data_IF_180700390004
#
_entry.id   IF_180700390004
#
_cell.length_a   1.000
_cell.length_b   1.000
_cell.length_c   1.000
_cell.angle_alpha   90.00
_cell.angle_beta   90.00
_cell.angle_gamma   90.00
#
_symmetry.space_group_name_H-M   'P 1'
#
loop_
_entity.id
_entity.type
_entity.pdbx_description
1 polymer ?
#
# COMPACT_ATOMS: atom_id res chain seq x y z
N UNK A 1 6.17 14.38 10.31
CA UNK A 1 4.56 14.35 9.68
C UNK A 1 3.41 15.51 9.81
N UNK A 2 3.79 16.75 9.21
CA UNK A 2 2.64 17.88 9.50
C UNK A 2 1.07 17.24 8.63
N UNK A 3 0.24 17.24 9.52
CA UNK A 3 -1.11 17.37 8.53
C UNK A 3 -1.15 18.38 7.79
N UNK A 4 -2.15 17.35 6.36
CA UNK A 4 -2.00 18.03 5.83
C UNK A 4 -3.44 19.53 5.81
N UNK A 5 -2.68 20.56 6.11
CA UNK A 5 -3.93 21.29 6.04
C UNK A 5 -4.43 21.87 4.55
N UNK A 6 -5.18 21.27 4.27
CA UNK A 6 -6.21 21.89 3.35
C UNK A 6 -7.17 23.04 3.46
N UNK A 7 -7.54 23.33 4.57
CA UNK A 7 -7.74 24.68 4.75
C UNK A 7 -6.68 25.71 4.58
N UNK A 8 -6.67 25.94 3.37
CA UNK A 8 -6.40 27.22 2.91
C UNK A 8 -7.23 28.45 3.43
N UNK A 9 -6.84 29.38 4.36
CA UNK A 9 -7.41 30.58 5.17
C UNK A 9 -8.00 31.09 3.90
N UNK A 10 -8.83 32.06 3.84
CA UNK A 10 -9.10 33.27 3.10
C UNK A 10 -7.72 34.23 2.92
N UNK A 11 -6.69 34.59 1.74
CA UNK A 11 -5.80 34.91 1.80
C UNK A 11 -5.68 36.32 2.59
N UNK A 12 -4.80 36.97 3.06
CA UNK A 12 -4.80 38.12 3.62
C UNK A 12 -5.14 39.28 2.35
N UNK A 13 -5.70 39.94 2.63
CA UNK A 13 -6.11 41.14 1.87
C UNK A 13 -5.04 42.02 1.88
N UNK A 14 -3.90 41.75 1.49
CA UNK A 14 -2.37 42.32 1.46
C UNK A 14 -1.85 41.41 0.14
N UNK A 15 -2.38 40.24 0.49
CA UNK A 15 -2.00 39.41 -1.05
C UNK A 15 -1.69 39.45 -2.38
N UNK A 16 -0.90 39.13 -3.20
CA UNK A 16 -1.32 39.87 -4.69
C UNK A 16 -2.26 39.67 -5.17
N UNK A 17 -3.27 40.17 -6.17
CA UNK A 17 -4.36 40.36 -6.77
C UNK A 17 -4.94 39.01 -7.19
N UNK A 18 -3.42 38.46 -8.08
CA UNK A 18 -3.28 37.38 -8.74
C UNK A 18 -3.79 35.89 -7.71
N UNK A 19 -3.45 36.18 -6.23
CA UNK A 19 -3.32 34.77 -4.96
C UNK A 19 -4.41 34.56 -4.91
N UNK A 20 -5.11 36.03 -4.24
CA UNK A 20 -6.88 36.00 -4.10
C UNK A 20 -7.54 35.64 -5.41
N UNK A 21 -7.62 35.92 -6.70
CA UNK A 21 -8.37 35.59 -7.70
C UNK A 21 -8.41 34.05 -8.25
N UNK A 22 -6.96 33.62 -8.22
CA UNK A 22 -7.12 31.54 -8.22
C UNK A 22 -7.44 31.33 -6.93
N UNK A 23 -7.44 32.01 -5.79
CA UNK A 23 -8.19 31.39 -4.63
C UNK A 23 -9.86 31.40 -4.50
N UNK A 24 -10.23 32.49 -5.17
CA UNK A 24 -11.84 32.37 -5.12
C UNK A 24 -12.44 31.54 -6.30
N UNK A 25 -11.56 31.40 -7.54
CA UNK A 25 -11.71 30.37 -8.45
C UNK A 25 -11.49 29.10 -7.82
N UNK A 26 -10.59 28.70 -7.03
CA UNK A 26 -10.68 27.21 -6.82
C UNK A 26 -11.51 27.03 -6.26
N UNK A 27 -11.86 27.79 -4.96
CA UNK A 27 -13.00 27.83 -4.10
C UNK A 27 -14.28 27.40 -4.79
N UNK A 28 -14.65 28.14 -5.81
CA UNK A 28 -15.90 28.10 -6.15
C UNK A 28 -16.04 26.53 -7.35
N UNK A 29 -14.63 26.49 -7.76
CA UNK A 29 -15.06 25.05 -8.27
C UNK A 29 -14.82 23.78 -7.75
N UNK A 30 -14.75 23.75 -6.36
CA UNK A 30 -14.68 22.87 -5.32
C UNK A 30 -16.38 23.05 -4.62
N UNK A 31 -16.95 24.20 -4.59
CA UNK A 31 -18.24 24.73 -4.10
C UNK A 31 -19.31 23.93 -5.13
N UNK A 32 -18.87 24.28 -6.61
CA UNK A 32 -19.79 23.75 -7.48
C UNK A 32 -20.01 22.27 -7.90
N UNK A 33 -18.57 21.67 -7.49
CA UNK A 33 -18.73 20.30 -7.63
C UNK A 33 -19.45 19.76 -6.33
N UNK A 34 -19.10 19.87 -5.55
CA UNK A 34 -19.59 19.45 -4.42
C UNK A 34 -21.47 19.67 -4.39
N UNK A 35 -21.62 20.40 -4.61
CA UNK A 35 -23.12 20.61 -4.95
C UNK A 35 -24.06 19.99 -6.23
N UNK A 36 -23.21 19.62 -7.12
CA UNK A 36 -23.44 18.99 -8.17
C UNK A 36 -23.34 17.22 -7.62
N UNK A 37 -22.64 17.16 -6.43
CA UNK A 37 -22.54 15.26 -6.15
C UNK A 37 -23.82 15.45 -4.86
N UNK A 38 -24.33 16.27 -4.88
CA UNK A 38 -25.51 15.87 -3.68
C UNK A 38 -27.22 15.45 -4.00
N UNK A 39 -27.37 14.52 -2.70
CA UNK A 39 -28.31 14.02 -3.01
C UNK A 39 -29.22 14.53 -2.07
N UNK A 40 -30.85 13.93 -2.26
CA UNK A 40 -31.87 15.52 -2.19
C UNK A 40 -31.77 15.12 -0.62
N UNK A 41 -31.47 14.08 0.64
CA UNK A 41 -31.53 13.94 1.86
C UNK A 41 -30.52 14.48 2.99
N UNK A 42 -30.05 15.16 2.67
CA UNK A 42 -29.10 16.32 3.81
C UNK A 42 -29.88 17.38 3.89
N UNK A 43 -30.09 17.78 5.12
CA UNK A 43 -30.89 19.00 6.20
C UNK A 43 -30.08 20.24 5.43
N UNK A 44 -29.32 20.64 4.77
CA UNK A 44 -28.49 21.68 4.28
C UNK A 44 -29.16 21.85 2.96
N UNK A 45 -30.17 23.50 3.20
CA UNK A 45 -30.14 23.59 1.40
C UNK A 45 -29.63 23.88 0.18
N UNK A 46 -29.65 23.24 -0.83
CA UNK A 46 -29.02 23.58 -1.90
C UNK A 46 -28.91 24.89 -2.49
N UNK A 47 -29.94 25.82 -2.32
CA UNK A 47 -30.11 27.28 -2.08
C UNK A 47 -28.66 27.87 -1.40
N UNK A 48 -28.15 27.31 -0.24
CA UNK A 48 -27.33 27.74 0.52
C UNK A 48 -25.72 27.19 -0.19
N UNK A 49 -25.80 26.43 -0.84
CA UNK A 49 -24.38 26.31 -1.89
C UNK A 49 -24.29 26.95 -3.06
N UNK A 50 -25.75 27.35 -3.70
CA UNK A 50 -25.51 27.96 -4.64
C UNK A 50 -24.88 29.87 -4.49
N UNK A 51 -25.72 29.87 -3.40
CA UNK A 51 -25.31 31.74 -2.99
C UNK A 51 -24.03 31.84 -2.44
N UNK A 52 -23.51 30.78 -2.16
CA UNK A 52 -21.63 30.50 -2.30
C UNK A 52 -20.89 30.63 -3.12
N UNK A 53 -21.70 29.58 -3.77
CA UNK A 53 -21.20 29.69 -5.38
C UNK A 53 -21.03 31.15 -6.32
N UNK A 54 -22.51 31.52 -6.16
CA UNK A 54 -22.67 33.46 -6.92
C UNK A 54 -21.76 34.45 -5.87
N UNK A 55 -21.32 34.26 -4.55
CA UNK A 55 -20.76 34.89 -3.96
C UNK A 55 -18.99 34.67 -4.55
N UNK A 56 -18.97 33.66 -4.07
CA UNK A 56 -17.00 33.27 -4.58
C UNK A 56 -16.97 33.78 -6.40
N UNK A 57 -18.33 33.46 -7.17
CA UNK A 57 -17.65 34.29 -8.58
C UNK A 57 -17.96 35.53 -8.56
N UNK A 58 -18.56 36.21 -7.86
CA UNK A 58 -18.98 37.69 -7.59
C UNK A 58 -17.47 38.29 -7.55
N UNK A 59 -16.84 38.08 -6.38
CA UNK A 59 -15.14 38.24 -6.26
C UNK A 59 -14.42 38.01 -7.05
N UNK A 60 -14.29 36.55 -7.62
CA UNK A 60 -13.56 36.50 -8.73
C UNK A 60 -13.52 37.74 -9.76
N UNK A 61 -14.97 37.76 -10.47
CA UNK A 61 -15.24 38.68 -11.19
C UNK A 61 -14.84 40.13 -10.89
N UNK A 62 -15.15 40.49 -9.84
CA UNK A 62 -14.97 42.06 -9.23
C UNK A 62 -13.29 41.72 -9.41
N UNK A 63 -12.15 41.04 -9.22
CA UNK A 63 -10.93 41.15 -9.27
C UNK A 63 -10.61 40.62 -10.94
N UNK A 64 -11.55 40.04 -11.47
CA UNK A 64 -10.93 40.09 -13.09
C UNK A 64 -11.08 41.71 -13.41
N UNK A 65 -11.91 42.17 -12.95
CA UNK A 65 -12.08 43.86 -13.58
C UNK A 65 -11.20 44.68 -13.05
N UNK A 66 -10.08 44.50 -12.45
CA UNK A 66 -9.41 45.47 -11.72
C UNK A 66 -9.72 45.81 -10.41
N UNK A 67 -10.47 45.11 -9.88
CA UNK A 67 -11.07 45.26 -8.28
C UNK A 67 -10.10 45.83 -7.11
N UNK A 68 -9.64 46.35 -6.32
CA UNK A 68 -9.01 46.03 -5.09
C UNK A 68 -8.98 44.89 -4.31
N UNK A 69 -8.14 44.22 -4.25
CA UNK A 69 -7.75 42.68 -3.56
C UNK A 69 -8.54 42.94 -2.01
N UNK A 70 -7.89 43.89 -1.32
CA UNK A 70 -8.23 43.99 0.00
C UNK A 70 -9.92 44.18 -0.12
N UNK A 71 -10.64 44.86 -0.85
CA UNK A 71 -12.10 44.81 -1.22
C UNK A 71 -12.38 43.91 -1.14
N UNK A 72 -12.56 43.03 -1.93
CA UNK A 72 -12.53 41.86 -2.15
C UNK A 72 -12.96 40.70 -0.95
N UNK A 73 -11.94 40.57 -0.52
CA UNK A 73 -11.38 39.58 1.00
C UNK A 73 -12.32 40.26 2.03
N UNK A 74 -12.51 41.54 1.99
CA UNK A 74 -13.75 42.55 2.93
C UNK A 74 -14.71 42.32 2.85
N UNK A 75 -15.06 42.63 1.82
CA UNK A 75 -16.58 41.91 1.29
C UNK A 75 -16.74 40.72 1.60
N UNK A 76 -16.43 39.71 0.68
CA UNK A 76 -16.06 38.17 1.51
C UNK A 76 -16.70 38.21 2.82
N UNK A 77 -15.82 38.19 3.68
CA UNK A 77 -15.15 38.63 4.91
C UNK A 77 -16.84 39.14 6.08
N UNK A 78 -17.12 40.25 5.12
CA UNK A 78 -18.39 40.41 5.49
C UNK A 78 -19.57 39.80 5.46
N UNK A 79 -19.65 39.53 4.20
CA UNK A 79 -20.90 38.35 3.77
C UNK A 79 -20.70 37.07 4.72
N UNK A 80 -19.84 36.43 5.08
CA UNK A 80 -19.91 35.62 5.91
C UNK A 80 -20.00 35.46 6.91
N UNK A 81 -19.94 36.75 8.12
CA UNK A 81 -20.06 36.87 8.83
C UNK A 81 -21.88 37.41 8.97
N UNK A 82 -22.20 37.64 7.78
CA UNK A 82 -23.57 37.95 7.67
C UNK A 82 -24.74 36.39 7.76
N UNK A 83 -26.10 36.93 7.94
CA UNK A 83 -27.00 35.94 7.76
C UNK A 83 -27.30 35.28 6.15
N UNK A 84 -26.76 36.03 5.49
CA UNK A 84 -26.73 35.98 3.91
C UNK A 84 -26.03 34.91 3.64
N UNK A 85 -25.29 33.79 4.34
CA UNK A 85 -24.10 32.67 4.01
C UNK A 85 -25.11 31.60 4.39
N UNK A 86 -25.99 31.55 5.25
CA UNK A 86 -26.69 30.61 5.78
C UNK A 86 -26.28 29.54 6.75
N UNK A 87 -24.63 29.87 6.74
CA UNK A 87 -23.48 28.88 7.37
C UNK A 87 -23.22 27.90 6.15
N UNK A 88 -23.67 28.48 4.72
CA UNK A 88 -22.95 27.52 3.13
C UNK A 88 -21.36 27.36 3.53
N UNK A 89 -20.74 28.53 4.51
CA UNK A 89 -19.29 28.50 4.30
C UNK A 89 -18.67 27.08 5.41
N UNK A 90 -18.91 27.45 6.78
CA UNK A 90 -18.76 26.64 7.59
C UNK A 90 -19.64 24.69 6.91
N UNK A 91 -20.96 24.43 6.51
CA UNK A 91 -20.61 23.50 5.95
C UNK A 91 -19.99 22.93 5.24
N UNK A 92 -19.80 23.81 3.90
CA UNK A 92 -18.70 23.51 2.65
C UNK A 92 -17.31 23.02 3.55
N UNK A 93 -16.49 23.71 4.46
CA UNK A 93 -15.37 23.12 5.01
C UNK A 93 -15.75 22.26 6.05
N UNK A 94 -16.58 22.27 6.58
CA UNK A 94 -16.74 20.38 7.39
C UNK A 94 -16.81 19.41 6.25
N UNK A 95 -17.38 19.72 5.34
CA UNK A 95 -17.52 18.72 4.35
C UNK A 95 -16.61 18.64 3.49
N UNK A 96 -15.66 19.24 2.98
CA UNK A 96 -13.89 19.20 2.62
C UNK A 96 -13.17 19.15 3.76
N UNK A 97 -13.54 19.16 5.06
CA UNK A 97 -12.69 18.08 5.85
C UNK A 97 -13.07 16.48 5.83
N UNK A 98 -13.91 16.32 5.36
CA UNK A 98 -14.36 14.60 5.92
C UNK A 98 -13.92 13.79 4.52
N UNK A 99 -14.05 15.21 2.89
CA UNK A 99 -13.44 14.57 2.47
C UNK A 99 -11.82 14.14 1.74
N UNK A 100 -11.13 15.32 2.50
CA UNK A 100 -10.03 15.39 2.53
C UNK A 100 -9.31 13.81 3.07
N UNK A 101 -10.29 13.22 4.64
CA UNK A 101 -9.41 12.47 5.32
C UNK A 101 -9.91 11.19 4.46
N UNK A 102 -10.97 10.69 3.87
CA UNK A 102 -11.46 9.91 2.91
C UNK A 102 -10.34 9.48 1.78
N UNK A 103 -9.87 10.68 1.13
CA UNK A 103 -8.67 11.10 0.02
C UNK A 103 -7.61 10.74 0.78
N UNK A 104 -7.11 11.07 1.72
CA UNK A 104 -5.62 10.70 2.84
C UNK A 104 -5.79 9.23 3.05
N UNK A 105 -7.09 8.47 3.08
CA UNK A 105 -6.68 7.25 3.42
C UNK A 105 -6.88 6.68 2.32
N UNK A 106 -7.61 7.08 1.16
CA UNK A 106 -7.67 5.91 0.04
C UNK A 106 -6.26 6.38 -0.52
N UNK A 107 -5.52 7.81 -0.63
CA UNK A 107 -3.81 7.62 -1.28
C UNK A 107 -3.05 6.76 -0.37
N UNK A 108 -3.22 6.49 1.13
CA UNK A 108 -2.50 5.71 2.01
C UNK A 108 -2.51 4.29 1.81
N UNK A 109 -3.42 3.87 1.12
CA UNK A 109 -4.44 2.50 0.76
C UNK A 109 -3.59 2.21 -0.51
N UNK A 110 -3.41 3.17 -1.84
CA UNK A 110 -2.60 3.48 -3.19
C UNK A 110 -1.62 2.76 -2.39
N UNK A 111 -0.42 3.87 -1.82
CA UNK A 111 0.54 3.99 -1.61
C UNK A 111 1.24 2.65 -1.19
N UNK A 112 0.12 1.85 -0.17
CA UNK A 112 0.51 0.50 0.78
C UNK A 112 0.78 -0.51 -0.68
N UNK A 113 -0.31 -0.26 -1.68
CA UNK A 113 -0.71 -1.43 -2.55
C UNK A 113 0.28 -1.43 -3.66
N UNK A 114 0.93 0.02 -3.80
CA UNK A 114 1.88 0.20 -4.70
C UNK A 114 3.52 -0.74 -4.20
N UNK A 115 3.73 -0.13 -2.54
CA UNK A 115 4.79 -1.20 -1.81
C UNK A 115 4.72 -2.51 -1.99
N UNK A 116 3.48 -2.75 -1.75
CA UNK A 116 3.23 -4.41 -1.93
C UNK A 116 3.34 -4.94 -3.38
N UNK A 117 3.07 -4.03 -4.41
CA UNK A 117 3.50 -4.62 -5.53
C UNK A 117 4.88 -4.68 -5.69
N UNK A 118 5.41 -3.76 -5.73
CA UNK A 118 6.86 -3.60 -5.68
C UNK A 118 7.93 -4.67 -5.14
N UNK A 119 7.46 -4.77 -3.25
CA UNK A 119 8.04 -6.16 -2.76
C UNK A 119 7.40 -7.58 -3.45
N UNK A 120 6.39 -7.74 -3.96
CA UNK A 120 6.33 -8.88 -4.70
C UNK A 120 7.15 -8.65 -6.22
N UNK A 121 7.81 -7.66 -6.45
CA UNK A 121 8.59 -7.79 -7.90
C UNK A 121 9.50 -8.07 -7.34
N UNK A 122 10.39 -7.46 -6.02
CA UNK A 122 11.43 -8.17 -5.97
C UNK A 122 11.63 -9.43 -5.43
N UNK A 123 10.31 -9.94 -4.83
CA UNK A 123 11.24 -10.89 -4.08
C UNK A 123 10.90 -11.96 -5.58
N UNK A 124 10.39 -11.90 -6.26
CA UNK A 124 10.31 -12.52 -7.65
C UNK A 124 11.53 -12.64 -8.28
N UNK A 125 11.83 -11.07 -8.54
CA UNK A 125 13.40 -11.16 -8.73
C UNK A 125 14.15 -11.41 -8.17
N UNK A 126 13.95 -11.65 -7.21
CA UNK A 126 15.42 -12.86 -6.31
C UNK A 126 15.51 -13.76 -6.27
N UNK A 127 14.02 -14.18 -6.69
CA UNK A 127 14.28 -15.88 -6.69
C UNK A 127 14.63 -16.50 -7.65
N UNK A 128 14.24 -15.81 -8.93
CA UNK A 128 15.00 -15.95 -10.59
C UNK A 128 16.51 -15.94 -10.62
N UNK A 129 16.61 -14.34 -9.80
CA UNK A 129 18.73 -14.69 -9.38
C UNK A 129 18.83 -15.55 -9.26
N UNK A 130 18.60 -16.27 -8.03
CA UNK A 130 18.68 -17.15 -6.79
C UNK A 130 18.47 -18.88 -8.48
N UNK A 131 17.59 -18.80 -8.87
CA UNK A 131 17.20 -19.80 -10.06
C UNK A 131 18.74 -20.13 -10.83
N UNK A 132 19.05 -18.69 -11.75
CA UNK A 132 20.42 -18.60 -12.75
C UNK A 132 21.06 -19.27 -11.81
N UNK A 133 21.56 -18.61 -10.46
CA UNK A 133 22.70 -19.32 -9.87
C UNK A 133 22.73 -20.83 -9.68
N UNK A 134 21.64 -21.61 -10.00
CA UNK A 134 21.14 -22.90 -9.64
C UNK A 134 21.04 -23.98 -11.08
N UNK A 135 20.85 -23.04 -11.99
CA UNK A 135 20.90 -23.80 -13.17
C UNK A 135 21.62 -24.85 -13.31
N UNK A 136 21.17 -26.07 -13.55
CA UNK A 136 21.74 -27.25 -14.33
C UNK A 136 22.61 -28.29 -13.44
N UNK A 137 23.29 -27.91 -12.24
CA UNK A 137 24.12 -28.37 -12.04
C UNK A 137 23.78 -29.21 -10.55
N UNK A 138 22.85 -28.72 -9.67
CA UNK A 138 22.39 -29.36 -8.31
C UNK A 138 21.26 -30.27 -8.46
N UNK A 139 20.75 -30.98 -9.21
CA UNK A 139 19.39 -31.39 -9.22
C UNK A 139 18.86 -32.71 -9.37
N UNK A 140 19.34 -33.11 -7.83
CA UNK A 140 19.20 -34.91 -7.86
C UNK A 140 18.76 -35.33 -6.06
N UNK A 141 18.22 -34.20 -5.72
CA UNK A 141 17.40 -34.62 -4.02
C UNK A 141 16.04 -35.21 -4.37
N UNK A 142 15.61 -34.96 -5.06
CA UNK A 142 14.26 -35.60 -5.21
C UNK A 142 13.24 -35.63 -6.81
N UNK A 143 13.64 -36.58 -7.56
CA UNK A 143 12.67 -36.49 -8.90
C UNK A 143 11.67 -36.07 -8.72
N UNK A 144 10.99 -36.86 -7.60
CA UNK A 144 9.18 -36.08 -7.19
C UNK A 144 8.77 -34.65 -6.86
N UNK A 145 9.72 -34.01 -6.06
CA UNK A 145 9.06 -32.76 -5.68
C UNK A 145 9.91 -31.47 -6.00
N UNK A 146 10.77 -31.89 -6.69
CA UNK A 146 12.03 -30.86 -7.55
C UNK A 146 12.81 -29.98 -5.99
N UNK A 147 13.58 -29.09 -7.16
CA UNK A 147 14.41 -28.04 -6.61
C UNK A 147 13.59 -26.84 -6.53
N UNK A 148 13.11 -25.92 -4.93
CA UNK A 148 12.31 -25.20 -4.52
C UNK A 148 13.47 -24.35 -4.43
N UNK A 149 12.98 -22.82 -4.67
CA UNK A 149 13.61 -21.75 -4.58
C UNK A 149 13.01 -20.50 -4.13
N UNK A 150 13.05 -19.97 -3.06
CA UNK A 150 12.37 -19.15 -2.39
C UNK A 150 13.29 -17.56 -2.30
N UNK A 151 12.11 -16.27 -3.03
CA UNK A 151 12.83 -15.20 -2.75
C UNK A 151 11.89 -14.59 -1.57
N UNK A 152 12.49 -13.64 -0.83
CA UNK A 152 11.28 -12.92 0.59
C UNK A 152 11.90 -11.56 0.44
N UNK A 153 10.76 -10.51 -0.09
CA UNK A 153 10.96 -9.40 0.20
C UNK A 153 10.26 -8.34 1.16
N UNK A 154 11.06 -7.15 1.66
CA UNK A 154 10.28 -6.65 3.24
C UNK A 154 9.04 -5.38 2.39
N UNK A 155 8.12 -5.27 2.73
CA UNK A 155 7.13 -4.12 2.09
C UNK A 155 7.93 -2.67 2.84
N UNK A 156 7.75 -1.50 1.92
CA UNK A 156 8.66 -0.56 2.52
C UNK A 156 10.22 -0.56 2.85
N UNK A 157 10.93 -1.73 2.55
CA UNK A 157 12.20 -1.75 3.03
C UNK A 157 12.93 -2.30 1.62
N UNK A 158 13.26 -1.28 0.50
CA UNK A 158 13.85 -1.86 -0.66
C UNK A 158 15.13 -2.55 -0.27
N UNK A 159 16.00 -2.58 0.43
CA UNK A 159 17.17 -3.22 0.75
C UNK A 159 17.26 -4.48 1.29
N UNK A 160 15.87 -4.87 2.35
CA UNK A 160 15.84 -5.99 2.59
C UNK A 160 15.67 -7.47 1.90
N UNK A 161 16.32 -8.04 1.27
CA UNK A 161 15.75 -8.97 0.63
C UNK A 161 16.42 -10.41 0.80
N UNK A 162 15.71 -11.83 0.96
CA UNK A 162 16.23 -13.20 1.32
C UNK A 162 15.90 -13.48 0.75
N UNK A 163 16.84 -15.21 0.43
CA UNK A 163 16.79 -16.05 -0.45
C UNK A 163 16.66 -17.52 0.43
N UNK A 164 15.80 -18.19 -0.28
CA UNK A 164 15.81 -19.66 0.21
C UNK A 164 15.53 -20.98 -0.67
N UNK A 165 16.67 -21.64 -0.21
CA UNK A 165 16.50 -22.93 -1.20
C UNK A 165 15.97 -24.29 -0.44
N UNK A 166 15.05 -25.26 -1.02
CA UNK A 166 14.56 -26.53 -0.28
C UNK A 166 15.84 -27.86 -0.22
N UNK A 167 15.52 -28.49 0.63
CA UNK A 167 16.38 -29.61 1.05
C UNK A 167 17.24 -29.92 2.11
N UNK A 168 17.78 -31.07 2.51
CA UNK A 168 17.94 -31.91 3.62
C UNK A 168 19.12 -31.38 3.80
N UNK A 169 19.81 -30.79 2.65
CA UNK A 169 21.65 -30.92 2.97
C UNK A 169 22.03 -29.67 2.88
N UNK A 170 20.96 -28.76 2.79
CA UNK A 170 21.57 -27.06 2.95
C UNK A 170 21.15 -26.59 3.92
N UNK A 171 20.23 -26.73 5.07
CA UNK A 171 20.68 -26.00 6.32
C UNK A 171 21.76 -25.17 6.25
N UNK A 172 22.70 -24.38 5.66
CA UNK A 172 23.98 -24.05 6.05
C UNK A 172 23.71 -22.92 7.33
N UNK A 173 22.15 -22.33 7.50
CA UNK A 173 21.96 -21.43 7.76
C UNK A 173 21.18 -21.34 9.09
N UNK A 174 21.84 -21.17 10.67
CA UNK A 174 20.93 -21.66 11.77
C UNK A 174 19.63 -21.85 12.05
N UNK A 175 19.27 -22.69 12.73
CA UNK A 175 17.71 -22.61 12.84
C UNK A 175 17.80 -21.45 14.12
N UNK A 176 16.99 -20.61 13.83
CA UNK A 176 16.29 -19.46 14.91
C UNK A 176 15.16 -19.96 15.77
N UNK A 177 15.00 -19.74 16.77
CA UNK A 177 14.34 -20.57 18.13
C UNK A 177 12.94 -20.33 18.16
N UNK A 178 12.50 -19.43 16.83
CA UNK A 178 10.90 -19.11 16.62
C UNK A 178 10.55 -20.15 15.35
N UNK A 179 11.46 -20.93 14.60
CA UNK A 179 11.09 -21.39 13.72
C UNK A 179 10.31 -22.94 14.41
N UNK A 180 11.03 -23.21 14.96
CA UNK A 180 10.14 -24.63 15.85
C UNK A 180 8.97 -24.10 16.50
N UNK A 181 8.43 -22.44 16.91
CA UNK A 181 7.63 -22.25 17.44
C UNK A 181 6.55 -21.71 16.08
N UNK A 182 6.97 -21.25 15.16
CA UNK A 182 5.96 -21.00 13.97
C UNK A 182 5.27 -22.50 13.30
N UNK A 183 6.12 -23.16 13.03
CA UNK A 183 6.17 -24.49 12.79
C UNK A 183 5.29 -25.21 13.70
N UNK A 184 4.92 -24.91 15.15
CA UNK A 184 4.12 -25.46 16.13
C UNK A 184 2.60 -25.60 15.60
N UNK A 185 2.05 -26.40 15.41
CA UNK A 185 0.35 -26.67 15.09
C UNK A 185 0.44 -26.35 13.41
N UNK A 186 1.21 -26.60 13.25
CA UNK A 186 1.58 -26.75 11.50
C UNK A 186 1.47 -28.47 10.70
N UNK A 187 0.41 -29.20 10.18
CA UNK A 187 0.36 -30.39 10.30
C UNK A 187 0.78 -30.98 8.78
N UNK A 188 1.85 -31.61 8.95
CA UNK A 188 2.58 -32.10 7.92
C UNK A 188 1.20 -32.85 6.36
N UNK A 189 1.55 -32.13 5.53
CA UNK A 189 0.23 -31.87 4.45
C UNK A 189 1.12 -32.96 3.20
N UNK A 190 2.05 -32.79 3.34
CA UNK A 190 3.28 -33.21 2.21
C UNK A 190 4.35 -34.16 2.75
N UNK A 191 5.11 -34.84 1.95
CA UNK A 191 5.88 -35.61 1.91
C UNK A 191 7.11 -35.39 2.67
N UNK A 192 7.83 -34.20 2.03
CA UNK A 192 8.92 -33.48 2.82
C UNK A 192 9.05 -32.73 4.32
N UNK A 193 9.78 -33.02 5.09
CA UNK A 193 9.37 -32.15 6.34
C UNK A 193 9.51 -30.70 6.24
N UNK A 194 8.69 -29.94 6.62
CA UNK A 194 8.51 -28.59 6.68
C UNK A 194 9.43 -27.63 6.54
N UNK A 195 10.71 -28.05 7.48
CA UNK A 195 11.86 -27.27 7.90
C UNK A 195 12.83 -27.13 6.83
N UNK A 196 12.50 -28.52 5.87
CA UNK A 196 12.80 -28.19 4.43
C UNK A 196 12.67 -27.30 3.52
N UNK A 197 11.30 -26.83 3.60
CA UNK A 197 11.15 -25.54 3.02
C UNK A 197 11.94 -24.52 2.61
N UNK A 198 12.01 -23.90 1.05
CA UNK A 198 12.59 -22.49 0.91
C UNK A 198 12.29 -21.40 1.37
N UNK A 199 10.80 -21.58 2.00
CA UNK A 199 10.34 -20.29 2.32
C UNK A 199 10.84 -20.34 4.03
N UNK A 200 11.21 -21.20 4.55
CA UNK A 200 11.56 -21.35 6.20
C UNK A 200 12.79 -21.16 5.70
N UNK A 201 13.89 -21.50 5.00
CA UNK A 201 14.83 -20.81 5.04
C UNK A 201 15.39 -19.24 4.36
N UNK A 202 14.56 -18.77 3.37
CA UNK A 202 14.41 -17.72 3.72
C UNK A 202 14.17 -16.46 4.99
N UNK A 203 12.93 -17.15 5.68
CA UNK A 203 12.40 -16.56 6.26
C UNK A 203 13.69 -16.49 7.80
N UNK A 204 14.06 -17.36 8.29
CA UNK A 204 15.88 -17.88 9.01
C UNK A 204 16.38 -16.88 8.55
N UNK A 205 16.68 -16.30 7.43
CA UNK A 205 17.47 -15.37 7.25
C UNK A 205 17.01 -13.96 7.42
N UNK A 206 16.23 -13.98 7.23
CA UNK A 206 15.54 -12.62 7.85
C UNK A 206 15.50 -12.38 9.66
N UNK A 207 14.64 -13.74 10.02
CA UNK A 207 14.68 -13.46 11.65
C UNK A 207 16.29 -13.00 12.44
N UNK A 208 17.46 -13.70 11.65
CA UNK A 208 18.62 -13.47 12.22
C UNK A 208 18.82 -12.13 11.92
N UNK A 209 19.02 -11.16 10.62
CA UNK A 209 19.35 -10.19 10.18
C UNK A 209 18.49 -9.44 10.93
N UNK A 210 17.24 -9.22 11.62
CA UNK A 210 16.53 -8.35 12.50
C UNK A 210 17.14 -7.91 13.76
N UNK A 211 18.29 -6.96 13.55
CA UNK A 211 19.08 -6.82 15.16
C UNK A 211 18.26 -6.29 16.27
N UNK A 212 16.65 -5.90 16.05
CA UNK A 212 15.62 -5.80 17.53
C UNK A 212 15.13 -6.97 17.43
N UNK A 213 15.62 -7.84 18.40
CA UNK A 213 15.26 -9.10 18.53
C UNK A 213 13.70 -9.19 18.15
N UNK A 214 13.43 -9.81 17.45
CA UNK A 214 11.89 -10.54 16.99
C UNK A 214 12.24 -12.18 17.72
N UNK A 215 11.73 -12.44 19.41
CA UNK A 215 11.64 -13.20 19.93
C UNK A 215 10.42 -14.03 20.57
N UNK A 216 9.41 -13.79 19.23
CA UNK A 216 8.01 -13.67 19.49
C UNK A 216 7.69 -14.05 17.87
N UNK A 217 6.72 -15.12 18.12
CA UNK A 217 5.95 -15.08 16.11
C UNK A 217 4.98 -13.95 16.25
N UNK A 218 4.35 -13.30 17.25
CA UNK A 218 3.09 -12.12 16.91
C UNK A 218 4.72 -10.71 16.98
N UNK A 219 5.56 -10.84 16.92
CA UNK A 219 6.66 -9.50 16.70
C UNK A 219 6.75 -9.25 15.65
N UNK A 220 6.36 -10.49 14.52
CA UNK A 220 6.54 -10.58 13.11
C UNK A 220 5.31 -9.38 12.53
N UNK A 221 5.92 -8.74 11.80
CA UNK A 221 5.05 -7.22 10.73
C UNK A 221 4.01 -8.17 9.92
N UNK A 222 2.93 -8.03 10.19
CA UNK A 222 1.99 -8.44 9.33
C UNK A 222 1.98 -7.97 8.14
N UNK A 223 1.16 -8.55 6.95
CA UNK A 223 1.36 -7.95 6.14
C UNK A 223 2.48 -7.35 5.51
N UNK A 224 3.85 -7.49 5.98
CA UNK A 224 5.06 -7.10 5.31
C UNK A 224 6.22 -7.83 4.69
N UNK A 225 5.85 -9.25 5.13
CA UNK A 225 6.78 -9.73 4.81
C UNK A 225 6.18 -11.00 3.33
N UNK A 226 7.06 -10.33 1.81
CA UNK A 226 6.50 -11.14 0.59
C UNK A 226 7.08 -12.13 0.02
N UNK A 227 6.64 -13.36 -0.28
CA UNK A 227 7.13 -14.34 -0.53
C UNK A 227 6.80 -14.71 -1.91
N UNK A 228 7.61 -14.91 -2.82
CA UNK A 228 7.74 -15.73 -4.33
C UNK A 228 8.62 -17.07 -4.27
N UNK A 229 8.04 -17.88 -4.29
CA UNK A 229 8.94 -19.35 -4.91
C UNK A 229 8.53 -19.50 -6.49
N UNK A 230 9.91 -20.38 -6.56
CA UNK A 230 10.08 -20.99 -8.13
C UNK A 230 10.35 -22.89 -7.88
N UNK A 231 9.84 -23.30 -8.42
CA UNK A 231 10.55 -24.53 -8.45
C UNK A 231 10.87 -25.42 -10.05
N UNK A 232 11.75 -25.89 -9.90
CA UNK A 232 12.43 -27.36 -11.06
C UNK A 232 11.84 -27.93 -11.07
N UNK A 233 10.91 -27.88 -12.54
CA UNK A 233 10.62 -29.29 -12.95
C UNK A 233 11.94 -29.51 -14.20
N UNK A 234 11.78 -31.02 -13.81
CA UNK A 234 13.21 -31.87 -14.67
C UNK A 234 12.58 -32.10 -15.94
N UNK A 235 11.86 -31.67 -16.41
CA UNK A 235 11.11 -32.00 -17.71
C UNK A 235 10.84 -33.36 -17.65
N UNK A 236 9.75 -33.88 -19.01
CA UNK A 236 9.52 -35.72 -19.22
C UNK A 236 7.67 -35.47 -18.38
N UNK A 237 7.12 -36.33 -18.02
CA UNK A 237 6.28 -36.69 -17.14
C UNK A 237 6.40 -36.08 -15.94
N UNK A 238 5.46 -35.19 -15.69
CA UNK A 238 5.32 -34.41 -14.31
C UNK A 238 3.75 -34.45 -13.62
N UNK A 239 3.77 -34.86 -13.11
CA UNK A 239 1.84 -35.36 -12.37
C UNK A 239 1.18 -35.42 -14.06
N UNK A 240 1.34 -36.61 -14.85
CA UNK A 240 1.11 -36.90 -15.81
C UNK A 240 0.81 -35.46 -16.88
N UNK A 241 1.74 -34.89 -16.52
CA UNK A 241 1.95 -33.73 -17.93
C UNK A 241 3.08 -33.55 -18.57
N UNK A 242 3.17 -33.70 -19.67
CA UNK A 242 4.46 -33.39 -20.46
C UNK A 242 5.37 -31.77 -20.05
N UNK A 243 6.32 -31.81 -19.88
CA UNK A 243 6.87 -30.60 -19.31
C UNK A 243 8.81 -30.22 -19.68
N UNK A 244 8.96 -29.29 -19.99
CA UNK A 244 10.49 -28.44 -20.19
C UNK A 244 10.89 -29.03 -19.06
N UNK A 245 12.49 -28.97 -18.97
CA UNK A 245 13.09 -28.54 -17.94
C UNK A 245 13.44 -26.94 -18.10
N UNK A 246 12.77 -26.34 -16.86
CA UNK A 246 12.35 -25.02 -16.35
C UNK A 246 11.75 -24.57 -15.17
N UNK A 247 12.46 -23.72 -14.31
CA UNK A 247 12.48 -22.85 -13.30
C UNK A 247 10.41 -22.64 -13.55
N UNK A 248 9.61 -22.72 -12.53
CA UNK A 248 8.29 -22.29 -12.83
C UNK A 248 8.02 -21.35 -10.96
N UNK A 249 6.78 -20.45 -11.35
CA UNK A 249 6.65 -20.26 -10.54
C UNK A 249 5.39 -21.33 -9.51
N UNK A 250 5.14 -21.63 -8.38
CA UNK A 250 4.80 -21.87 -7.40
C UNK A 250 4.37 -21.69 -6.43
N UNK A 251 2.77 -21.86 -5.87
CA UNK A 251 2.01 -21.55 -4.25
C UNK A 251 3.64 -22.05 -3.68
N UNK A 252 2.96 -21.36 -2.46
CA UNK A 252 3.53 -22.38 -1.12
C UNK A 252 2.91 -23.85 -1.47
N UNK A 253 3.21 -25.11 -0.94
CA UNK A 253 3.25 -25.92 -0.20
C UNK A 253 2.27 -25.79 0.60
N UNK A 254 1.34 -26.86 1.06
CA UNK A 254 0.48 -26.84 1.72
C UNK A 254 0.41 -26.51 3.34
N UNK A 255 2.28 -27.17 4.00
CA UNK A 255 2.80 -26.34 4.79
C UNK A 255 2.92 -25.46 5.28
N UNK A 256 3.75 -24.58 4.09
CA UNK A 256 3.79 -23.29 4.06
C UNK A 256 3.02 -22.64 4.18
N UNK A 257 2.12 -23.14 3.31
CA UNK A 257 0.72 -21.95 3.63
C UNK A 257 -0.08 -21.70 4.69
N UNK A 258 0.08 -22.90 5.75
CA UNK A 258 -0.47 -22.54 7.09
C UNK A 258 0.58 -21.45 7.97
N UNK A 259 1.53 -21.63 8.08
CA UNK A 259 2.45 -20.72 9.24
C UNK A 259 2.46 -19.31 8.02
N UNK A 260 2.61 -19.80 7.24
CA UNK A 260 2.67 -18.15 6.14
C UNK A 260 1.23 -17.59 6.92
N UNK A 261 0.11 -17.95 6.32
CA UNK A 261 -1.39 -17.56 7.06
C UNK A 261 -1.30 -16.76 8.65
N UNK A 262 -0.46 -17.79 9.66
CA UNK A 262 -0.24 -17.66 10.97
C UNK A 262 0.80 -16.28 11.32
N UNK A 263 1.67 -15.96 10.19
CA UNK A 263 2.00 -14.64 10.42
C UNK A 263 1.62 -13.38 9.56
N UNK A 264 0.36 -13.97 8.81
CA UNK A 264 0.12 -12.49 8.01
C UNK A 264 0.91 -12.43 7.05
N UNK A 265 2.17 -12.82 6.07
CA UNK A 265 2.85 -12.76 5.43
C UNK A 265 1.82 -13.29 3.89
N UNK A 266 2.32 -12.05 2.55
CA UNK A 266 1.56 -12.08 1.71
C UNK A 266 2.35 -12.61 0.79
N UNK A 267 1.69 -13.48 0.06
CA UNK A 267 1.83 -14.27 -1.06
C UNK A 267 1.89 -13.62 -2.46
N UNK A 268 2.83 -14.39 -3.66
CA UNK A 268 2.39 -14.21 -4.99
C UNK A 268 2.44 -15.11 -5.90
#
# INVERSE_FOLDING_TARGET
>A
MEPYQFYAPIPASTAKAQTIKDWFYRRRTQVSALAKSYTPHSTFSQDAMEALERKLRSMESFLANNGAPATAVDDFGKWLASDSDRGAWDYYVADQQAMDLVESDRQAQAMNAAAITDAKNRASGTALALSRQNAAGMMSLDKKNGRVIAGLAVVGDAGQLYTGISGKDKHGFPDHPLIARLLEGTHQAMDWPQESCAEVDALKKYLHAQPAAVTAVNQIPRNTLVFNALVWHPGGSWEGKVTSQRWQPRAACANCDQWLRKIGALRS
#
